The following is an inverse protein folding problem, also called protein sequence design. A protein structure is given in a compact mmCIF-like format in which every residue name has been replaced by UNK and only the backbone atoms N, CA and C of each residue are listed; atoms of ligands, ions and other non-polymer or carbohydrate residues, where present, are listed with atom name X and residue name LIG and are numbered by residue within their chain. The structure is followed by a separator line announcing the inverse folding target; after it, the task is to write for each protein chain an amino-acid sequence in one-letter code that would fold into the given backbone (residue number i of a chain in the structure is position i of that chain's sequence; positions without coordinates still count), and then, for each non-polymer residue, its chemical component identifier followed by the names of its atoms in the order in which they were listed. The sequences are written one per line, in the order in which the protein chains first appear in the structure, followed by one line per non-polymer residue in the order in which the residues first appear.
data_IF_467657144249
#
_entry.id   IF_467657144249
#
_cell.length_a   1.000
_cell.length_b   1.000
_cell.length_c   1.000
_cell.angle_alpha   90.00
_cell.angle_beta   90.00
_cell.angle_gamma   90.00
#
_symmetry.space_group_name_H-M   'P 1'
#
loop_
_entity.id
_entity.type
_entity.pdbx_description
1 polymer ?
#
# COMPACT_ATOMS: atom_id res chain seq x y z
N UNK A 1 3.03 23.01 -11.25
CA UNK A 1 2.51 21.81 -10.40
C UNK A 1 3.37 21.03 -10.23
N UNK A 2 3.85 20.31 -8.82
CA UNK A 2 4.02 19.64 -8.15
C UNK A 2 3.80 17.73 -8.19
N UNK A 3 4.98 16.76 -8.98
CA UNK A 3 4.18 15.96 -8.15
C UNK A 3 5.38 14.80 -7.44
N UNK A 4 4.05 14.18 -6.52
CA UNK A 4 5.13 13.05 -5.34
C UNK A 4 6.00 12.01 -5.84
N UNK A 5 7.21 11.53 -5.69
CA UNK A 5 7.62 10.60 -6.17
C UNK A 5 8.44 9.34 -4.89
N UNK A 6 7.23 8.64 -4.25
CA UNK A 6 7.58 8.33 -2.89
C UNK A 6 7.87 6.43 -2.82
N UNK A 7 8.77 6.18 -2.47
CA UNK A 7 9.29 4.48 -2.90
C UNK A 7 8.99 4.06 -1.04
N UNK A 8 8.08 3.49 -0.75
CA UNK A 8 7.71 2.64 0.25
C UNK A 8 8.60 1.59 0.24
N UNK A 9 9.87 0.93 0.98
CA UNK A 9 10.39 -0.37 0.98
C UNK A 9 9.98 -0.92 2.89
N UNK A 10 10.04 -2.26 2.70
CA UNK A 10 10.03 -3.22 3.73
C UNK A 10 10.54 -4.72 3.10
N UNK A 11 10.75 -5.42 4.22
CA UNK A 11 11.48 -6.95 4.00
C UNK A 11 9.99 -7.65 3.80
N UNK A 12 10.13 -8.36 2.52
CA UNK A 12 8.69 -9.50 2.28
C UNK A 12 8.78 -10.24 3.71
N UNK A 13 9.15 -10.66 4.57
CA UNK A 13 9.30 -11.20 5.75
C UNK A 13 8.77 -10.37 6.98
N UNK A 14 7.49 -10.68 7.54
CA UNK A 14 7.50 -9.62 8.61
C UNK A 14 7.85 -10.46 10.41
N UNK A 15 8.14 -9.67 10.74
CA UNK A 15 8.50 -9.55 12.52
C UNK A 15 7.06 -9.67 12.96
N UNK A 16 6.37 -9.30 12.79
CA UNK A 16 4.79 -9.59 13.62
C UNK A 16 4.03 -10.25 12.65
N UNK A 17 4.04 -11.94 11.73
CA UNK A 17 2.98 -12.14 11.01
C UNK A 17 1.57 -12.19 11.48
N UNK A 18 0.92 -12.11 12.39
CA UNK A 18 -0.33 -12.21 13.10
C UNK A 18 -0.39 -10.82 12.90
N UNK A 19 -0.09 -9.65 12.55
CA UNK A 19 -0.13 -8.27 12.63
C UNK A 19 -0.11 -7.52 11.13
N UNK A 20 1.07 -8.46 10.99
CA UNK A 20 1.31 -7.64 9.24
C UNK A 20 1.23 -9.00 8.14
N UNK A 21 0.80 -7.95 6.93
CA UNK A 21 1.25 -8.94 5.37
C UNK A 21 2.21 -9.72 5.20
N UNK A 22 2.44 -11.49 5.20
CA UNK A 22 3.49 -11.62 4.72
C UNK A 22 3.28 -11.85 3.32
N UNK A 23 4.77 -11.34 2.40
CA UNK A 23 4.43 -11.26 0.94
C UNK A 23 5.85 -12.54 0.70
N UNK A 24 5.11 -13.77 0.42
CA UNK A 24 5.08 -14.95 -0.18
C UNK A 24 5.59 -15.00 -1.63
N UNK A 25 6.93 -15.21 -2.21
CA UNK A 25 6.77 -15.17 -3.76
C UNK A 25 5.77 -16.32 -4.38
N UNK A 26 5.64 -16.32 -5.50
CA UNK A 26 4.30 -17.07 -5.75
C UNK A 26 2.92 -16.93 -5.14
N UNK A 27 3.17 -15.68 -4.48
CA UNK A 27 2.12 -15.71 -3.48
C UNK A 27 0.95 -14.21 -4.23
N UNK A 28 -0.70 -14.64 -4.42
CA UNK A 28 -1.37 -13.46 -4.63
C UNK A 28 -1.64 -13.01 -3.35
N UNK A 29 -1.89 -11.51 -3.30
CA UNK A 29 -1.85 -10.51 -2.46
C UNK A 29 -3.64 -9.34 -2.53
N UNK A 30 -3.77 -9.13 -2.20
CA UNK A 30 -5.13 -8.15 -2.34
C UNK A 30 -4.39 -6.85 -1.40
N UNK A 31 -4.48 -5.57 -2.62
CA UNK A 31 -3.97 -3.93 -2.08
C UNK A 31 -4.80 -3.42 -2.83
N UNK A 32 -4.58 -2.16 -2.03
CA UNK A 32 -5.24 -1.31 -2.51
C UNK A 32 -4.86 0.53 -1.99
N UNK A 33 -4.15 1.49 -2.67
CA UNK A 33 -4.12 2.80 -1.97
C UNK A 33 -5.26 3.25 -1.48
N UNK A 34 -4.33 4.55 -0.76
CA UNK A 34 -5.26 5.84 -0.26
C UNK A 34 -4.07 6.35 -0.56
N UNK A 35 -4.66 8.46 -0.62
CA UNK A 35 -3.75 9.27 -1.23
C UNK A 35 -4.56 10.42 -0.49
N UNK A 36 -3.84 11.52 0.33
CA UNK A 36 -4.22 12.38 0.81
C UNK A 36 -4.12 13.43 0.13
N UNK A 37 -4.88 14.30 -0.12
CA UNK A 37 -4.24 16.17 -0.83
C UNK A 37 -4.22 16.78 0.36
N UNK A 38 -3.06 17.46 0.99
CA UNK A 38 -3.34 18.31 2.16
C UNK A 38 -3.74 19.86 1.50
N UNK A 39 -4.00 20.06 0.30
CA UNK A 39 -3.90 21.35 0.32
C UNK A 39 -5.28 21.25 -0.31
N UNK A 40 -6.31 20.20 -0.51
CA UNK A 40 -7.35 20.04 0.07
C UNK A 40 -8.04 19.85 1.10
N UNK A 41 -7.21 19.61 2.81
CA UNK A 41 -7.39 19.54 3.60
C UNK A 41 -7.86 18.08 3.96
N UNK A 42 -7.28 16.96 3.27
CA UNK A 42 -7.81 15.85 3.17
C UNK A 42 -6.79 14.91 4.32
N UNK A 43 -7.57 14.63 5.63
CA UNK A 43 -7.11 13.86 6.55
C UNK A 43 -7.83 12.79 6.77
N UNK A 44 -7.87 12.06 7.73
CA UNK A 44 -8.57 10.95 8.46
C UNK A 44 -9.24 9.93 7.36
N UNK A 45 -10.15 9.74 7.07
CA UNK A 45 -11.12 9.23 6.23
C UNK A 45 -11.75 10.00 4.75
N UNK A 46 -11.19 11.02 5.18
CA UNK A 46 -11.05 12.22 3.68
C UNK A 46 -10.30 11.92 2.78
N UNK A 47 -9.80 10.98 1.93
CA UNK A 47 -9.04 10.46 0.89
C UNK A 47 -9.38 10.33 -0.01
N UNK A 48 -8.57 10.02 -1.37
CA UNK A 48 -8.78 9.40 -2.22
C UNK A 48 -8.88 7.71 -2.09
N UNK A 49 -9.05 6.75 -2.72
CA UNK A 49 -8.81 5.21 -2.92
C UNK A 49 -9.12 4.69 -3.78
N UNK A 50 -8.12 3.74 -4.16
CA UNK A 50 -8.46 2.65 -5.17
C UNK A 50 -9.46 1.60 -4.57
N UNK A 51 -9.88 0.80 -5.79
CA UNK A 51 -10.00 -0.58 -5.67
C UNK A 51 -9.23 -1.39 -5.03
N UNK A 52 -9.54 -2.42 -4.93
CA UNK A 52 -8.73 -3.60 -4.14
C UNK A 52 -8.08 -4.48 -5.78
N UNK A 53 -7.06 -4.56 -6.05
CA UNK A 53 -6.61 -5.44 -6.88
C UNK A 53 -5.39 -6.58 -6.45
N UNK A 54 -5.75 -7.51 -7.41
CA UNK A 54 -4.26 -8.67 -6.64
C UNK A 54 -3.39 -8.03 -7.33
N UNK A 55 -2.39 -8.58 -6.29
CA UNK A 55 -0.71 -8.23 -6.60
C UNK A 55 -0.03 -9.62 -6.72
N UNK A 56 0.49 -10.14 -7.51
CA UNK A 56 1.52 -10.92 -7.72
C UNK A 56 2.56 -10.89 -6.75
N UNK A 57 3.28 -11.69 -6.39
CA UNK A 57 4.88 -11.22 -5.79
C UNK A 57 5.66 -12.46 -6.77
N UNK A 58 6.42 -11.59 -7.51
CA UNK A 58 7.50 -12.66 -8.67
C UNK A 58 8.47 -12.85 -7.24
N UNK A 59 9.23 -14.08 -8.08
CA UNK A 59 10.95 -14.25 -7.31
C UNK A 59 11.73 -12.63 -8.25
#
# INVERSE_FOLDING_TARGET
MGLWHVVLKRSLNSANPEFDVVFKPGTKRIIAFAVWNGVKSDRGGRKSISDWMELEIKL
#
